data_IF_030075312270
#
_entry.id   IF_030075312270
#
_cell.length_a   1.000
_cell.length_b   1.000
_cell.length_c   1.000
_cell.angle_alpha   90.00
_cell.angle_beta   90.00
_cell.angle_gamma   90.00
#
_symmetry.space_group_name_H-M   'P 1'
#
loop_
_entity.id
_entity.type
_entity.pdbx_description
1 polymer ?
#
# COMPACT_ATOMS: atom_id res chain seq x y z
N UNK A 1 8.86 -15.53 26.50
CA UNK A 1 9.94 -15.12 25.54
C UNK A 1 9.72 -12.97 26.11
N UNK A 2 10.53 -13.00 25.61
CA UNK A 2 10.75 -11.15 25.83
C UNK A 2 10.52 -10.56 24.96
N UNK A 3 9.56 -9.06 24.62
CA UNK A 3 9.54 -8.34 23.59
C UNK A 3 9.87 -7.10 23.70
N UNK A 4 10.93 -6.26 23.07
CA UNK A 4 10.77 -5.06 23.62
C UNK A 4 9.89 -3.88 22.82
N UNK A 5 8.73 -4.57 21.98
CA UNK A 5 7.71 -3.21 21.52
C UNK A 5 6.41 -4.54 21.16
N UNK A 6 5.37 -3.79 21.15
CA UNK A 6 3.95 -5.01 21.30
C UNK A 6 3.21 -3.73 20.47
N UNK A 7 2.74 -4.28 19.28
CA UNK A 7 1.90 -3.69 18.15
C UNK A 7 0.65 -3.93 18.14
N UNK A 8 -0.34 -3.33 18.88
CA UNK A 8 -2.04 -3.65 18.54
C UNK A 8 -2.49 -3.24 17.14
N UNK A 9 -3.16 -3.64 16.26
CA UNK A 9 -3.25 -4.08 14.78
C UNK A 9 -1.77 -4.01 14.01
N UNK A 10 -2.51 -4.90 12.88
CA UNK A 10 -1.46 -5.61 11.70
C UNK A 10 -2.33 -4.95 10.60
N UNK A 11 -3.03 -3.61 10.37
CA UNK A 11 -3.17 -2.53 9.15
C UNK A 11 -1.92 -2.07 8.46
N UNK A 12 -1.33 -1.29 7.91
CA UNK A 12 -0.64 -0.92 7.29
C UNK A 12 0.36 -0.23 7.92
N UNK A 13 -0.43 0.65 9.06
CA UNK A 13 0.79 1.61 10.01
C UNK A 13 1.18 0.72 10.89
N UNK A 14 0.76 0.06 11.42
CA UNK A 14 1.31 -1.35 12.61
C UNK A 14 2.29 -2.06 12.04
N UNK A 15 1.95 -2.49 10.63
CA UNK A 15 3.30 -3.46 9.74
C UNK A 15 4.71 -2.78 9.38
N UNK A 16 4.06 -1.50 8.79
CA UNK A 16 4.94 -0.11 8.75
C UNK A 16 5.73 -0.04 10.64
N UNK A 17 5.11 0.39 11.73
CA UNK A 17 6.12 0.67 12.52
C UNK A 17 7.05 -0.47 13.45
N UNK A 18 6.19 -1.78 12.94
CA UNK A 18 7.05 -3.19 13.12
C UNK A 18 8.15 -3.45 12.38
N UNK A 19 7.72 -3.22 11.29
CA UNK A 19 9.09 -3.60 10.41
C UNK A 19 10.29 -2.67 10.22
N UNK A 20 9.48 -1.09 10.89
CA UNK A 20 11.14 -0.37 10.83
C UNK A 20 11.55 -0.96 12.38
N UNK A 21 10.94 -1.29 13.56
CA UNK A 21 11.61 -1.08 14.49
C UNK A 21 11.89 -2.88 14.61
N UNK A 22 11.83 -3.86 13.78
CA UNK A 22 12.69 -5.26 14.01
C UNK A 22 13.85 -4.51 12.92
N UNK A 23 13.42 -3.82 11.78
CA UNK A 23 15.09 -3.69 10.95
C UNK A 23 15.72 -2.79 12.04
N UNK A 24 15.86 -2.47 12.97
CA UNK A 24 16.84 -1.61 13.84
C UNK A 24 17.30 -2.50 14.91
N UNK A 25 16.92 -3.71 15.07
CA UNK A 25 17.07 -4.70 16.18
C UNK A 25 16.11 -4.83 17.14
N UNK A 26 14.87 -4.30 17.02
CA UNK A 26 14.37 -4.66 18.38
C UNK A 26 13.13 -5.92 17.87
N UNK A 27 13.10 -6.53 19.10
CA UNK A 27 12.64 -8.02 19.32
C UNK A 27 10.58 -6.97 19.47
N UNK A 28 10.33 -7.34 17.98
CA UNK A 28 8.72 -6.72 18.00
C UNK A 28 7.42 -7.96 17.60
N UNK A 29 6.54 -8.18 18.46
CA UNK A 29 5.20 -8.63 17.94
C UNK A 29 4.32 -7.76 17.39
N UNK A 30 3.81 -8.24 16.37
CA UNK A 30 2.14 -7.65 16.34
C UNK A 30 1.20 -8.48 16.27
N UNK A 31 0.03 -8.36 16.57
CA UNK A 31 -0.96 -8.71 17.52
C UNK A 31 -2.35 -8.05 16.35
N UNK A 32 -3.03 -8.89 15.72
CA UNK A 32 -4.15 -8.34 15.06
C UNK A 32 -5.39 -9.30 15.76
N UNK A 33 -6.64 -8.80 15.39
CA UNK A 33 -7.78 -9.40 15.47
C UNK A 33 -8.18 -10.01 14.27
N UNK A 34 -7.68 -9.95 13.24
CA UNK A 34 -8.01 -10.33 11.98
C UNK A 34 -7.08 -11.53 11.74
N UNK A 35 -7.44 -12.76 10.88
CA UNK A 35 -6.34 -13.74 10.19
C UNK A 35 -5.89 -13.35 9.54
N UNK A 36 -6.22 -12.20 8.53
CA UNK A 36 -4.89 -12.30 7.49
C UNK A 36 -4.63 -10.80 7.89
N UNK A 37 -3.23 -10.24 8.26
CA UNK A 37 -2.86 -8.89 8.20
C UNK A 37 -3.12 -8.05 7.27
N UNK A 38 -2.85 -7.07 7.36
CA UNK A 38 -3.15 -5.45 6.17
C UNK A 38 -4.00 -4.94 6.63
N UNK A 39 -5.12 -5.46 7.17
CA UNK A 39 -6.42 -4.33 7.43
C UNK A 39 -6.56 -4.17 6.23
N UNK A 40 -7.22 -2.47 5.53
CA UNK A 40 -7.59 -2.06 4.24
C UNK A 40 -6.62 -2.48 3.39
N UNK A 41 -5.43 -2.48 3.39
CA UNK A 41 -5.11 -3.56 2.49
C UNK A 41 -4.60 -4.44 2.41
N UNK A 42 -5.64 -5.63 3.14
CA UNK A 42 -5.19 -7.05 3.02
C UNK A 42 -5.91 -7.69 1.75
N UNK A 43 -5.88 -9.21 1.34
CA UNK A 43 -6.31 -9.82 0.43
C UNK A 43 -7.04 -10.58 1.14
N UNK A 44 -7.72 -11.17 -0.41
CA UNK A 44 -8.62 -12.97 0.01
C UNK A 44 -8.43 -13.42 -0.53
N UNK A 45 -8.85 -15.15 -0.84
CA UNK A 45 -9.31 -15.79 -1.88
C UNK A 45 -10.14 -16.21 -1.83
N UNK A 46 -10.86 -16.82 -3.34
CA UNK A 46 -11.77 -17.08 -3.63
C UNK A 46 -11.45 -18.41 -4.59
N UNK A 47 -11.34 -19.10 -4.18
CA UNK A 47 -10.62 -20.76 -5.16
C UNK A 47 -9.14 -20.57 -5.22
N UNK A 48 -8.67 -20.12 -6.29
CA UNK A 48 -7.36 -20.02 -7.00
C UNK A 48 -6.78 -18.43 -7.00
N UNK A 49 -7.73 -17.46 -7.00
CA UNK A 49 -7.83 -16.08 -7.49
C UNK A 49 -7.78 -15.13 -6.24
N UNK A 50 -6.72 -14.53 -6.11
CA UNK A 50 -6.59 -13.53 -4.83
C UNK A 50 -7.02 -12.36 -5.74
N UNK A 51 -7.72 -11.55 -4.29
CA UNK A 51 -8.21 -10.22 -4.77
C UNK A 51 -7.97 -9.08 -3.69
N UNK A 52 -7.42 -8.18 -3.99
CA UNK A 52 -7.75 -6.92 -2.76
C UNK A 52 -8.92 -6.66 -1.91
N UNK A 53 -8.84 -6.40 -0.46
CA UNK A 53 -9.60 -6.10 0.06
C UNK A 53 -10.32 -5.14 -0.08
N UNK A 54 -9.77 -3.68 -0.22
CA UNK A 54 -9.92 -2.29 -0.58
C UNK A 54 -9.17 -1.63 -1.48
N UNK A 55 -8.01 -1.81 -1.24
CA UNK A 55 -6.79 -0.54 -1.39
C UNK A 55 -6.43 -1.32 -2.94
N UNK A 56 -6.78 -1.13 -3.93
CA UNK A 56 -6.36 -1.57 -4.87
C UNK A 56 -5.35 -0.66 -5.78
N UNK A 57 -5.01 0.87 -5.48
CA UNK A 57 -4.34 1.54 -6.11
C UNK A 57 -3.74 2.28 -4.67
N UNK A 58 -2.13 2.32 -4.71
CA UNK A 58 -1.18 2.84 -3.99
C UNK A 58 -0.77 4.12 -4.49
N UNK A 59 -1.03 4.97 -3.96
CA UNK A 59 0.26 6.23 -3.78
C UNK A 59 1.81 6.14 -3.28
N UNK A 60 2.71 7.32 -3.61
CA UNK A 60 3.68 7.45 -2.70
C UNK A 60 4.76 6.79 -2.90
N UNK A 61 5.13 6.14 -4.38
CA UNK A 61 5.63 5.15 -4.95
C UNK A 61 6.84 6.16 -5.75
N UNK A 62 5.60 7.28 -6.37
CA UNK A 62 7.33 7.91 -7.33
C UNK A 62 7.92 8.31 -6.68
N UNK A 63 9.54 8.61 -7.99
CA UNK A 63 10.86 8.66 -8.04
C UNK A 63 11.13 10.15 -7.12
N UNK A 64 10.31 11.04 -8.31
CA UNK A 64 10.51 12.49 -7.73
C UNK A 64 9.87 13.07 -6.30
N UNK A 65 10.61 13.83 -5.46
CA UNK A 65 9.87 14.55 -4.13
C UNK A 65 9.87 13.65 -3.27
N UNK A 66 9.42 13.66 -2.02
CA UNK A 66 9.27 13.19 -1.24
C UNK A 66 8.04 11.57 -1.58
N UNK A 67 8.59 11.15 -1.29
CA UNK A 67 7.22 9.68 -1.57
C UNK A 67 7.20 8.68 -0.38
N UNK A 68 6.66 8.49 0.43
CA UNK A 68 6.56 8.43 2.03
C UNK A 68 6.54 7.11 1.90
N UNK A 69 5.91 6.00 0.92
CA UNK A 69 5.87 4.29 0.75
C UNK A 69 7.23 3.86 0.22
N UNK A 70 7.71 4.70 -0.88
CA UNK A 70 9.11 4.50 -1.33
C UNK A 70 10.23 4.71 -0.31
N UNK A 71 9.46 5.62 0.26
CA UNK A 71 10.99 6.24 1.87
C UNK A 71 11.02 4.77 2.47
N UNK A 72 10.06 4.05 2.88
CA UNK A 72 9.77 3.06 4.19
C UNK A 72 10.18 1.87 3.31
N UNK A 73 9.35 1.56 1.74
CA UNK A 73 10.59 0.40 1.38
C UNK A 73 11.87 0.52 1.29
N UNK A 74 12.66 1.58 0.86
CA UNK A 74 14.12 2.03 1.12
C UNK A 74 14.26 1.97 2.11
N UNK A 75 14.05 2.37 3.36
CA UNK A 75 14.36 1.92 4.73
C UNK A 75 13.93 0.68 5.22
N UNK A 76 13.59 -0.01 4.70
CA UNK A 76 13.60 -1.80 5.11
C UNK A 76 14.36 -2.57 3.86
N UNK A 77 15.09 -1.55 3.20
CA UNK A 77 16.03 -2.62 1.66
C UNK A 77 15.30 -3.58 1.06
N UNK A 78 14.03 -3.68 0.81
CA UNK A 78 12.90 -4.19 0.42
C UNK A 78 12.85 -3.41 -1.18
N UNK A 79 12.64 -4.62 -2.18
CA UNK A 79 12.24 -4.62 -3.18
C UNK A 79 11.33 -3.54 -3.64
N UNK A 80 10.62 -2.64 -4.77
CA UNK A 80 9.32 -2.54 -5.41
C UNK A 80 8.79 -3.17 -6.10
N UNK A 81 8.17 -4.09 -6.32
CA UNK A 81 7.69 -4.58 -7.68
C UNK A 81 5.94 -3.59 -7.67
N UNK A 82 5.83 -3.28 -8.37
CA UNK A 82 4.56 -2.30 -9.06
C UNK A 82 4.67 -1.76 -10.07
N UNK A 83 3.02 -2.16 -10.79
CA UNK A 83 3.13 -1.98 -11.80
C UNK A 83 2.03 -0.20 -11.97
N UNK A 84 2.96 0.64 -12.62
CA UNK A 84 2.18 1.73 -12.97
C UNK A 84 0.83 2.40 -13.79
N UNK A 85 -0.33 2.57 -13.66
CA UNK A 85 -1.18 2.66 -14.31
C UNK A 85 -1.27 4.03 -15.17
N UNK A 86 -1.44 3.88 -16.14
CA UNK A 86 -1.83 5.60 -16.93
C UNK A 86 -3.06 5.76 -17.17
N UNK A 87 -4.30 4.77 -16.63
CA UNK A 87 -5.63 5.15 -16.23
C UNK A 87 -6.08 4.64 -15.13
N UNK A 88 -6.29 5.94 -14.43
CA UNK A 88 -6.64 5.73 -12.76
C UNK A 88 -8.33 4.98 -13.12
N UNK A 89 -9.01 5.16 -13.83
CA UNK A 89 -10.79 4.69 -13.46
C UNK A 89 -11.31 5.69 -14.71
N UNK A 90 -12.33 4.66 -14.94
CA UNK A 90 -13.37 4.94 -15.90
C UNK A 90 -14.89 4.89 -15.27
N UNK A 91 -15.04 6.46 -15.36
CA UNK A 91 -16.52 6.36 -15.39
C UNK A 91 -17.85 6.36 -16.33
N UNK A 92 -18.96 5.52 -16.00
CA UNK A 92 -19.85 5.28 -17.09
C UNK A 92 -21.04 5.78 -16.67
N UNK A 93 -21.04 7.12 -17.43
CA UNK A 93 -22.10 8.16 -17.19
C UNK A 93 -22.95 8.10 -18.37
N UNK A 94 -24.72 8.15 -18.28
CA UNK A 94 -25.27 8.10 -19.36
C UNK A 94 -24.79 7.91 -20.83
N UNK A 95 -24.24 6.04 -20.67
CA UNK A 95 -23.68 5.84 -21.82
C UNK A 95 -22.61 6.28 -22.03
N UNK A 96 -22.22 7.39 -21.47
CA UNK A 96 -20.92 7.63 -21.94
C UNK A 96 -19.92 7.41 -21.08
N UNK A 97 -18.31 6.90 -21.48
CA UNK A 97 -16.99 6.38 -20.95
C UNK A 97 -16.41 7.82 -20.61
N UNK A 98 -16.04 7.66 -19.47
CA UNK A 98 -15.05 9.22 -19.23
C UNK A 98 -14.00 8.69 -18.46
N UNK A 99 -12.81 8.77 -19.11
CA UNK A 99 -11.53 8.48 -18.59
C UNK A 99 -10.99 9.54 -17.59
N UNK A 100 -10.04 9.07 -16.26
CA UNK A 100 -9.28 9.52 -15.61
C UNK A 100 -7.73 9.02 -15.70
N UNK A 101 -7.35 10.19 -16.57
CA UNK A 101 -5.86 10.35 -16.55
C UNK A 101 -5.19 10.94 -15.52
N UNK A 102 -3.93 10.71 -15.11
CA UNK A 102 -2.95 11.14 -14.07
C UNK A 102 -2.92 12.84 -14.81
N UNK A 103 -2.24 13.10 -15.79
CA UNK A 103 -1.69 14.24 -15.87
C UNK A 103 -3.07 15.46 -16.12
N UNK A 104 -4.71 14.97 -16.23
CA UNK A 104 -5.44 15.12 -16.37
C UNK A 104 -6.16 16.40 -15.06
N UNK A 105 -5.86 15.48 -14.01
CA UNK A 105 -5.83 16.08 -12.75
C UNK A 105 -4.85 17.05 -12.30
N UNK A 106 -5.70 18.50 -12.71
CA UNK A 106 -4.60 19.69 -12.11
C UNK A 106 -4.76 20.16 -11.13
N UNK A 107 -4.18 19.21 -10.05
CA UNK A 107 -3.51 19.04 -8.93
C UNK A 107 -2.48 18.94 -8.55
N UNK A 108 -1.75 20.35 -8.15
CA UNK A 108 0.30 20.51 -8.33
C UNK A 108 0.42 19.32 -6.99
N UNK A 109 -0.04 18.07 -6.81
CA UNK A 109 -0.02 16.90 -6.55
C UNK A 109 1.18 15.92 -7.21
N UNK A 110 2.45 16.40 -7.46
CA UNK A 110 3.40 14.79 -8.08
C UNK A 110 2.41 13.44 -7.48
N UNK A 111 1.43 13.23 -8.08
CA UNK A 111 0.79 12.09 -7.37
C UNK A 111 0.94 10.55 -8.60
N UNK A 112 2.08 9.77 -8.52
CA UNK A 112 2.20 8.53 -9.47
C UNK A 112 1.11 7.58 -8.38
N UNK A 113 0.12 6.95 -9.67
CA UNK A 113 -0.50 5.69 -8.90
C UNK A 113 0.07 4.43 -9.64
N UNK A 114 -0.26 3.60 -8.46
CA UNK A 114 0.53 2.11 -8.58
C UNK A 114 0.00 1.09 -7.84
N UNK A 115 -0.67 -0.05 -8.65
CA UNK A 115 -0.64 -1.08 -7.69
C UNK A 115 0.36 -2.11 -7.14
N UNK A 116 0.32 -3.01 -6.18
CA UNK A 116 0.89 -4.28 -5.89
C UNK A 116 0.03 -5.63 -6.24
N UNK A 117 0.90 -6.43 -7.16
CA UNK A 117 0.77 -7.20 -7.59
C UNK A 117 1.71 -8.46 -6.90
#
# INVERSE_FOLDING_TARGET
MEYDAIIIGGGLSGLTAGSLLAKRGLKVTVIDKSYNPGGSCGIFKRGSTTFDQGAAMLYGFGENGFNAHRFIFNCLEEPIDIIRHDLLYCVNFKGRRIYSEPQKLDIKLNVNYYSLY
#
